data_IF_478802096219
#
_entry.id   IF_478802096219
#
_cell.length_a   1.000
_cell.length_b   1.000
_cell.length_c   1.000
_cell.angle_alpha   90.00
_cell.angle_beta   90.00
_cell.angle_gamma   90.00
#
_symmetry.space_group_name_H-M   'P 1'
#
loop_
_entity.id
_entity.type
_entity.pdbx_description
1 polymer ?
#
# COMPACT_ATOMS: atom_id res chain seq x y z
N UNK A 1 -27.20 -25.52 -2.10
CA UNK A 1 -27.69 -24.98 -0.30
C UNK A 1 -26.47 -24.73 0.51
N UNK A 2 -26.38 -23.62 0.24
CA UNK A 2 -26.02 -23.27 1.62
C UNK A 2 -24.97 -23.80 2.44
N UNK A 3 -23.82 -22.77 2.91
CA UNK A 3 -24.15 -21.46 3.23
C UNK A 3 -22.59 -20.82 2.87
N UNK A 4 -22.46 -19.65 2.54
CA UNK A 4 -22.77 -18.52 3.28
C UNK A 4 -22.39 -18.47 3.99
N UNK A 5 -20.94 -17.65 4.91
CA UNK A 5 -20.02 -17.22 5.93
C UNK A 5 -18.97 -16.13 5.33
N UNK A 6 -20.28 -15.05 4.34
CA UNK A 6 -20.15 -13.56 5.55
C UNK A 6 -18.77 -12.87 6.24
N UNK A 7 -17.50 -12.47 5.54
CA UNK A 7 -16.58 -11.73 5.64
C UNK A 7 -17.22 -10.17 5.42
N UNK A 8 -17.85 -9.80 6.60
CA UNK A 8 -18.07 -8.88 7.32
C UNK A 8 -17.61 -8.19 8.45
N UNK A 9 -16.41 -7.86 8.34
CA UNK A 9 -15.60 -7.52 9.64
C UNK A 9 -15.89 -5.92 9.29
N UNK A 10 -16.70 -5.02 9.73
CA UNK A 10 -17.10 -3.65 9.49
C UNK A 10 -16.79 -3.47 11.06
N UNK A 11 -15.65 -3.00 11.48
CA UNK A 11 -15.33 -2.52 12.43
C UNK A 11 -15.79 -0.77 12.88
N UNK A 12 -16.67 -0.60 14.26
CA UNK A 12 -17.34 0.86 14.16
C UNK A 12 -16.34 1.42 15.08
N UNK A 13 -15.62 2.44 14.33
CA UNK A 13 -15.03 3.39 15.40
C UNK A 13 -13.58 3.43 16.31
N UNK A 14 -12.46 3.73 15.85
CA UNK A 14 -11.37 3.67 17.42
C UNK A 14 -10.44 3.52 16.43
N UNK A 15 -9.40 4.01 16.43
CA UNK A 15 -7.65 3.52 15.69
C UNK A 15 -7.67 2.36 14.66
N UNK A 16 -8.15 2.93 13.11
CA UNK A 16 -7.11 1.86 12.37
C UNK A 16 -5.26 2.40 12.38
N UNK A 17 -4.99 1.43 13.93
CA UNK A 17 -3.69 1.20 13.13
C UNK A 17 -3.39 0.44 12.28
N UNK A 18 -3.39 0.72 10.94
CA UNK A 18 -2.44 0.50 9.88
C UNK A 18 -1.38 -0.20 10.97
N UNK A 19 -0.43 -1.53 10.25
CA UNK A 19 0.63 -1.90 10.77
C UNK A 19 1.83 -1.51 9.74
N UNK A 20 1.45 -0.22 9.23
CA UNK A 20 2.57 -0.10 7.69
C UNK A 20 3.43 1.24 8.16
N UNK A 21 2.34 1.93 8.97
CA UNK A 21 3.55 3.03 9.61
C UNK A 21 4.74 2.52 10.15
N UNK A 22 5.57 3.54 9.41
CA UNK A 22 7.21 3.42 9.12
C UNK A 22 7.38 3.96 10.54
N UNK A 23 7.00 3.34 12.07
CA UNK A 23 7.25 3.93 12.90
C UNK A 23 8.88 3.90 13.24
N UNK A 24 9.63 4.93 13.85
CA UNK A 24 10.99 4.90 13.45
C UNK A 24 11.52 4.26 14.80
N UNK A 25 11.15 4.53 15.93
CA UNK A 25 10.78 2.91 16.94
C UNK A 25 10.97 1.45 16.40
N UNK A 26 10.48 0.97 14.91
CA UNK A 26 10.10 -0.34 14.79
C UNK A 26 11.63 -0.48 14.14
N UNK A 27 11.41 0.54 12.71
CA UNK A 27 12.99 0.34 12.04
C UNK A 27 14.11 0.26 12.92
N UNK A 28 13.99 1.11 14.02
CA UNK A 28 15.20 0.80 15.12
C UNK A 28 15.37 -0.65 15.95
N UNK A 29 14.59 -0.77 16.04
CA UNK A 29 14.24 -2.28 16.60
C UNK A 29 14.64 -3.76 15.71
N UNK A 30 14.16 -3.52 13.98
CA UNK A 30 14.31 -4.29 12.74
C UNK A 30 15.60 -4.02 12.85
N UNK A 31 16.66 -3.27 12.78
CA UNK A 31 18.00 -2.96 12.40
C UNK A 31 18.95 -3.51 13.60
N UNK A 32 18.07 -3.54 14.82
CA UNK A 32 19.00 -4.24 16.11
C UNK A 32 19.91 -5.38 16.51
N UNK A 33 19.27 -6.34 15.39
CA UNK A 33 19.96 -7.97 15.15
C UNK A 33 19.12 -8.22 16.51
N UNK A 34 18.87 -9.62 15.84
CA UNK A 34 19.06 -10.53 17.47
C UNK A 34 17.47 -11.19 18.08
N UNK A 35 16.58 -11.18 17.11
CA UNK A 35 15.35 -11.39 17.24
C UNK A 35 15.16 -13.06 17.67
N UNK A 36 13.93 -13.19 18.08
CA UNK A 36 13.57 -14.87 18.32
C UNK A 36 13.45 -15.08 16.74
N UNK A 37 13.81 -16.74 16.13
CA UNK A 37 13.45 -17.41 15.14
C UNK A 37 12.07 -17.32 14.58
N UNK A 38 11.28 -17.67 15.31
CA UNK A 38 9.83 -17.84 15.63
C UNK A 38 8.97 -16.00 15.38
N UNK A 39 9.70 -15.02 15.12
CA UNK A 39 9.47 -13.61 15.02
C UNK A 39 9.76 -13.31 13.62
N UNK A 40 11.04 -13.66 13.20
CA UNK A 40 11.67 -13.67 11.77
C UNK A 40 10.85 -14.27 11.02
N UNK A 41 10.37 -15.44 11.36
CA UNK A 41 9.75 -16.29 10.35
C UNK A 41 8.11 -16.18 10.19
N UNK A 42 7.62 -15.72 11.43
CA UNK A 42 6.27 -14.89 11.12
C UNK A 42 6.32 -13.33 10.40
N UNK A 43 7.29 -12.71 10.81
CA UNK A 43 7.40 -11.03 9.59
C UNK A 43 7.62 -11.89 8.24
N UNK A 44 8.43 -12.53 7.71
CA UNK A 44 8.90 -13.37 6.53
C UNK A 44 7.35 -13.88 5.62
N UNK A 45 6.89 -14.37 6.90
CA UNK A 45 5.34 -15.22 5.96
C UNK A 45 4.55 -14.21 6.16
N UNK A 46 4.26 -12.82 7.03
CA UNK A 46 3.57 -11.34 6.54
C UNK A 46 4.27 -10.55 5.42
N UNK A 47 5.41 -10.78 5.40
CA UNK A 47 6.04 -9.99 3.86
C UNK A 47 5.19 -10.73 2.81
N UNK A 48 5.54 -12.19 2.43
CA UNK A 48 5.12 -13.12 1.81
C UNK A 48 3.50 -12.58 1.60
N UNK A 49 2.90 -12.76 2.24
CA UNK A 49 1.64 -13.08 2.23
C UNK A 49 1.20 -10.98 1.57
N UNK A 50 1.59 -10.20 1.93
CA UNK A 50 1.84 -8.41 1.61
C UNK A 50 1.83 -8.73 -0.39
N UNK A 51 2.94 -9.49 -0.59
CA UNK A 51 3.54 -9.44 -1.88
C UNK A 51 2.34 -10.35 -2.86
N UNK A 52 1.78 -11.53 -1.73
CA UNK A 52 0.38 -12.33 -2.29
C UNK A 52 -0.73 -11.06 -2.91
N UNK A 53 -0.51 -10.76 -1.66
CA UNK A 53 -2.04 -10.06 -1.72
C UNK A 53 -1.78 -8.61 -2.65
N UNK A 54 -0.25 -8.61 -2.82
CA UNK A 54 -0.42 -7.08 -3.84
C UNK A 54 -0.60 -7.64 -5.66
N UNK A 55 0.37 -8.51 -5.66
CA UNK A 55 0.14 -9.68 -7.05
C UNK A 55 -1.37 -9.24 -7.33
N UNK A 56 -1.92 -10.16 -6.49
CA UNK A 56 -3.85 -9.71 -6.94
C UNK A 56 -4.20 -8.58 -7.28
N UNK A 57 -4.22 -7.80 -6.72
CA UNK A 57 -4.93 -6.43 -6.68
C UNK A 57 -4.21 -5.76 -7.67
N UNK A 58 -2.79 -6.05 -8.38
CA UNK A 58 -2.37 -5.84 -9.59
C UNK A 58 -2.56 -6.08 -10.66
N UNK A 59 -3.36 -7.42 -10.92
CA UNK A 59 -3.59 -7.78 -12.28
C UNK A 59 -4.38 -6.80 -13.06
N UNK A 60 -3.43 -5.91 -13.43
CA UNK A 60 -4.07 -4.64 -14.93
C UNK A 60 -4.06 -5.26 -16.36
N UNK A 61 -4.60 -5.13 -17.08
CA UNK A 61 -4.72 -5.97 -18.31
C UNK A 61 -4.33 -4.58 -18.79
N UNK A 62 -4.52 -3.24 -18.70
CA UNK A 62 -4.25 -2.40 -19.60
C UNK A 62 -2.50 -1.61 -19.62
N UNK A 63 -1.62 -1.07 -20.45
CA UNK A 63 -1.03 -0.34 -19.85
C UNK A 63 -0.79 0.43 -18.95
N UNK A 64 -0.23 0.33 -18.27
CA UNK A 64 -0.36 0.92 -17.00
C UNK A 64 1.21 1.83 -16.79
N UNK A 65 1.40 2.66 -15.58
CA UNK A 65 2.43 3.93 -15.93
C UNK A 65 2.49 4.35 -14.67
N UNK A 66 3.47 4.57 -13.74
CA UNK A 66 3.61 4.62 -12.28
C UNK A 66 4.39 5.93 -12.26
N UNK A 67 3.57 7.14 -12.20
CA UNK A 67 4.39 8.44 -11.84
C UNK A 67 4.27 8.64 -10.37
N UNK A 68 5.47 9.23 -10.09
CA UNK A 68 6.58 9.72 -8.71
C UNK A 68 6.70 11.13 -8.79
N UNK A 69 6.77 11.38 -7.48
CA UNK A 69 6.50 12.71 -7.18
C UNK A 69 7.01 13.20 -5.63
N UNK A 70 6.98 14.15 -5.49
CA UNK A 70 7.67 14.85 -4.01
C UNK A 70 6.35 14.96 -3.11
N UNK A 71 5.83 14.04 -1.99
CA UNK A 71 4.80 14.24 -1.43
C UNK A 71 4.87 15.74 -0.56
N UNK A 72 5.59 16.29 -0.94
CA UNK A 72 5.54 17.86 -0.09
C UNK A 72 5.33 19.05 -0.61
N UNK A 73 4.52 18.72 -1.78
CA UNK A 73 4.06 19.50 -2.77
C UNK A 73 2.50 19.85 -2.66
N UNK A 74 1.95 21.45 -2.12
CA UNK A 74 0.29 21.22 -1.96
C UNK A 74 -0.16 21.69 -3.32
N UNK A 75 -1.43 21.57 -3.15
CA UNK A 75 -2.58 22.55 -4.33
C UNK A 75 -1.39 23.73 -4.74
N UNK A 76 -1.99 24.44 -5.73
CA UNK A 76 -1.21 25.23 -6.25
C UNK A 76 0.17 25.42 -7.02
N UNK A 77 0.81 24.73 -6.59
CA UNK A 77 2.47 24.67 -6.40
C UNK A 77 2.58 23.89 -7.58
N UNK A 78 3.03 24.73 -8.80
CA UNK A 78 3.71 24.35 -10.47
C UNK A 78 3.05 23.13 -10.75
N UNK A 79 4.45 22.11 -9.94
CA UNK A 79 4.52 20.90 -10.21
C UNK A 79 3.24 19.90 -9.84
N UNK A 80 2.49 19.86 -8.85
CA UNK A 80 1.27 19.81 -8.52
C UNK A 80 0.24 19.89 -9.91
N UNK A 81 -0.38 21.03 -9.84
CA UNK A 81 -0.78 21.40 -11.29
C UNK A 81 -0.50 20.24 -12.41
N UNK A 82 0.57 20.13 -12.46
CA UNK A 82 1.33 19.69 -13.66
C UNK A 82 1.37 18.06 -13.19
N UNK A 83 1.52 17.40 -11.98
CA UNK A 83 0.96 16.30 -12.49
C UNK A 83 -0.58 15.82 -12.42
N UNK A 84 -1.33 16.75 -12.13
CA UNK A 84 -2.56 16.60 -12.11
C UNK A 84 -3.03 16.75 -13.86
N UNK A 85 -2.80 17.29 -14.60
CA UNK A 85 -2.93 17.16 -15.59
C UNK A 85 -2.12 16.16 -16.46
N UNK A 86 -1.16 15.89 -16.31
CA UNK A 86 -0.32 14.37 -16.76
C UNK A 86 -1.49 13.59 -16.53
N UNK A 87 -2.00 13.53 -14.99
CA UNK A 87 -3.11 12.08 -14.89
C UNK A 87 -4.46 12.53 -15.69
N UNK A 88 -4.43 12.90 -16.13
CA UNK A 88 -5.87 13.68 -17.60
C UNK A 88 -5.43 12.95 -18.50
N UNK A 89 -4.46 13.40 -19.03
CA UNK A 89 -3.38 12.78 -20.48
C UNK A 89 -3.82 11.43 -20.38
N UNK A 90 -3.17 10.45 -19.54
CA UNK A 90 -2.87 9.49 -19.17
C UNK A 90 -4.07 8.92 -19.67
N UNK A 91 -5.22 9.25 -18.52
CA UNK A 91 -6.75 8.55 -18.59
C UNK A 91 -7.33 8.69 -20.01
N UNK A 92 -7.36 9.62 -20.38
CA UNK A 92 -7.45 10.09 -21.80
C UNK A 92 -6.82 9.65 -23.43
N UNK A 93 -5.86 8.90 -23.04
CA UNK A 93 -5.12 8.13 -23.67
C UNK A 93 -4.71 6.77 -23.04
N UNK A 94 -6.40 5.85 -22.51
CA UNK A 94 -6.45 4.46 -21.89
C UNK A 94 -5.60 4.02 -21.42
N UNK A 95 -4.01 4.54 -20.34
CA UNK A 95 -3.33 4.62 -19.34
C UNK A 95 -3.41 4.16 -18.13
N UNK A 96 -3.16 2.90 -17.18
CA UNK A 96 -3.51 3.04 -15.96
C UNK A 96 -2.85 3.84 -15.37
#
# INVERSE_FOLDING_TARGET
MLLFLGWNIVSPNGSQKWLGGSDASVEKVFLHGGRDRDEELAHAGRIFLEFVHGFSGLNIQDPCVTVFGSARFKEGHRYYEMARALGAKLAEAEYA
#
